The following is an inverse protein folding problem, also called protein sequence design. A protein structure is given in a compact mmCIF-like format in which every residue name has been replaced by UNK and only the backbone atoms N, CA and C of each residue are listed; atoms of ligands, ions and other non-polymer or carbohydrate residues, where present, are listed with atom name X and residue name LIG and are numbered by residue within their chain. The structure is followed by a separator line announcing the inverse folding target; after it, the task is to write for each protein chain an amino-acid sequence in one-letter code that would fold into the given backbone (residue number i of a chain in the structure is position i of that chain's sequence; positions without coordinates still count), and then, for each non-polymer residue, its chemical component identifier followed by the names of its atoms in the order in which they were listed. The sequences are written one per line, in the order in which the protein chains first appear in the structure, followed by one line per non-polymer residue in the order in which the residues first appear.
data_IF_987804967295
#
_entry.id   IF_987804967295
#
_cell.length_a   1.000
_cell.length_b   1.000
_cell.length_c   1.000
_cell.angle_alpha   90.00
_cell.angle_beta   90.00
_cell.angle_gamma   90.00
#
_symmetry.space_group_name_H-M   'P 1'
#
loop_
_entity.id
_entity.type
_entity.pdbx_description
1 polymer ?
#
# COMPACT_ATOMS: atom_id res chain seq x y z
N UNK A 1 -13.09 2.74 -24.29
CA UNK A 1 -13.23 3.38 -22.82
C UNK A 1 -12.59 2.28 -22.23
N UNK A 2 -11.76 2.21 -22.09
CA UNK A 2 -10.91 0.89 -21.06
C UNK A 2 -11.52 0.88 -19.73
N UNK A 3 -11.74 -0.44 -19.29
CA UNK A 3 -12.46 -0.49 -17.83
C UNK A 3 -11.07 -0.66 -16.83
N UNK A 4 -11.25 0.40 -15.82
CA UNK A 4 -10.03 -0.19 -14.75
C UNK A 4 -10.38 -0.56 -13.68
N UNK A 5 -9.55 -1.39 -13.28
CA UNK A 5 -9.87 -2.49 -12.42
C UNK A 5 -9.01 -1.95 -10.75
N UNK A 6 -9.56 -2.29 -10.18
CA UNK A 6 -9.16 -1.94 -8.68
C UNK A 6 -8.57 -3.56 -8.03
N UNK A 7 -7.30 -3.59 -8.10
CA UNK A 7 -7.13 -5.25 -7.44
C UNK A 7 -7.19 -4.85 -5.78
N UNK A 8 -8.13 -4.40 -5.38
CA UNK A 8 -7.86 -4.46 -3.48
C UNK A 8 -9.04 -3.83 -2.76
N UNK A 9 -8.65 -4.59 -1.64
CA UNK A 9 -10.20 -4.18 -0.59
C UNK A 9 -10.22 -3.57 0.08
N UNK A 10 -8.70 -2.43 0.08
CA UNK A 10 -8.41 -1.41 1.34
C UNK A 10 -9.37 -0.53 0.39
N UNK A 11 -10.25 0.04 1.56
CA UNK A 11 -11.73 0.98 1.98
C UNK A 11 -10.27 2.60 1.26
N UNK A 12 -9.41 2.84 2.31
CA UNK A 12 -8.45 4.30 1.44
C UNK A 12 -8.15 3.68 0.62
N UNK A 13 -7.39 2.81 -0.43
CA UNK A 13 -6.85 2.86 -1.55
C UNK A 13 -8.34 3.32 -2.84
N UNK A 14 -9.30 2.57 -2.27
CA UNK A 14 -10.61 3.14 -3.19
C UNK A 14 -10.92 4.80 -3.03
N UNK A 15 -10.90 5.09 -1.97
CA UNK A 15 -11.04 6.58 -1.77
C UNK A 15 -9.95 7.32 -2.57
N UNK A 16 -8.68 7.12 -2.50
CA UNK A 16 -7.62 7.99 -3.12
C UNK A 16 -7.68 7.68 -4.23
N UNK A 17 -8.34 6.33 -5.03
CA UNK A 17 -8.39 6.09 -6.27
C UNK A 17 -9.45 7.13 -6.86
N UNK A 18 -10.73 6.96 -6.52
CA UNK A 18 -11.97 8.07 -6.34
C UNK A 18 -11.35 9.80 -6.51
N UNK A 19 -10.75 9.94 -6.17
CA UNK A 19 -9.29 11.45 -6.46
C UNK A 19 -9.35 11.13 -7.88
N UNK A 20 -9.16 10.20 -8.38
CA UNK A 20 -8.54 10.98 -10.13
C UNK A 20 -9.27 10.18 -11.02
N UNK A 21 -9.58 8.91 -10.30
CA UNK A 21 -10.81 8.44 -11.55
C UNK A 21 -12.32 8.36 -11.19
N UNK A 22 -13.09 9.03 -12.10
CA UNK A 22 -14.77 8.39 -12.06
C UNK A 22 -15.29 7.32 -11.80
N UNK A 23 -15.09 6.76 -12.72
CA UNK A 23 -15.62 5.09 -12.43
C UNK A 23 -14.24 3.76 -12.72
N UNK A 24 -14.30 3.03 -11.77
CA UNK A 24 -13.81 1.77 -11.70
C UNK A 24 -14.60 0.94 -11.37
N UNK A 25 -14.13 -0.25 -11.68
CA UNK A 25 -14.67 -1.69 -10.85
C UNK A 25 -13.65 -2.21 -9.69
N UNK A 26 -13.70 -2.49 -8.72
CA UNK A 26 -13.05 -3.03 -7.69
C UNK A 26 -13.69 -5.10 -7.60
N UNK A 27 -12.39 -5.52 -7.83
CA UNK A 27 -11.93 -6.97 -7.59
C UNK A 27 -11.14 -7.32 -6.54
N UNK A 28 -11.65 -8.01 -5.70
CA UNK A 28 -10.94 -8.32 -4.30
C UNK A 28 -9.76 -9.43 -4.87
N UNK A 29 -8.13 -9.17 -4.71
CA UNK A 29 -6.98 -9.83 -5.14
C UNK A 29 -7.45 -11.29 -3.76
N UNK A 30 -7.25 -12.13 -4.39
CA UNK A 30 -6.94 -13.57 -3.16
C UNK A 30 -5.53 -13.93 -3.53
N UNK A 31 -4.43 -13.30 -4.05
CA UNK A 31 -2.87 -13.70 -3.95
C UNK A 31 -2.69 -14.00 -2.78
N UNK A 32 -2.34 -14.85 -2.56
CA UNK A 32 -0.92 -15.64 -1.64
C UNK A 32 0.22 -14.80 -1.61
N UNK A 33 0.68 -13.92 -1.09
CA UNK A 33 1.52 -12.59 -0.55
C UNK A 33 2.83 -13.52 -0.01
N UNK A 34 3.06 -14.45 0.71
CA UNK A 34 3.42 -16.13 1.19
C UNK A 34 3.88 -16.38 0.02
N UNK A 35 3.66 -16.44 -0.87
CA UNK A 35 4.14 -17.34 -2.17
C UNK A 35 5.40 -16.00 -2.72
N UNK A 36 5.73 -14.91 -2.29
CA UNK A 36 7.10 -14.34 -2.76
C UNK A 36 7.78 -14.45 -1.91
N UNK A 37 9.27 -15.22 -1.77
CA UNK A 37 10.41 -15.14 -0.94
C UNK A 37 10.93 -13.51 -0.85
N UNK A 38 11.01 -12.70 0.36
CA UNK A 38 11.45 -11.51 0.49
C UNK A 38 13.07 -11.71 0.32
N UNK A 39 14.06 -11.42 -0.64
CA UNK A 39 14.82 -11.92 -0.75
C UNK A 39 15.94 -10.08 -1.01
N UNK A 40 15.77 -9.45 0.50
CA UNK A 40 16.66 -8.38 1.14
C UNK A 40 16.43 -7.25 0.13
N UNK A 41 15.43 -6.82 -1.11
CA UNK A 41 15.33 -5.40 -1.70
C UNK A 41 13.85 -5.38 -1.91
N UNK A 42 13.30 -4.50 -1.09
CA UNK A 42 11.88 -4.44 -0.61
C UNK A 42 11.27 -3.53 -2.05
N UNK A 43 11.97 -2.50 -2.87
CA UNK A 43 11.31 -2.16 -3.93
C UNK A 43 10.92 -3.40 -4.45
N UNK A 44 11.62 -4.61 -4.96
CA UNK A 44 11.33 -5.99 -5.65
C UNK A 44 10.51 -6.13 -5.11
N UNK A 45 10.35 -6.28 -3.87
CA UNK A 45 8.97 -7.07 -3.19
C UNK A 45 7.96 -6.87 -3.09
N UNK A 46 7.82 -5.18 -2.87
CA UNK A 46 6.47 -4.72 -2.57
C UNK A 46 5.99 -4.47 -4.48
N UNK A 47 6.56 -4.19 -5.64
CA UNK A 47 6.58 -4.45 -6.99
C UNK A 47 5.91 -5.49 -7.15
N UNK A 48 6.66 -7.00 -6.96
CA UNK A 48 6.12 -8.03 -7.16
C UNK A 48 4.78 -8.55 -6.47
N UNK A 49 4.73 -8.13 -5.24
CA UNK A 49 3.40 -8.26 -4.52
C UNK A 49 2.19 -7.62 -5.26
N UNK A 50 2.40 -6.25 -5.60
CA UNK A 50 1.43 -5.61 -6.64
C UNK A 50 0.94 -6.37 -7.60
N UNK A 51 2.22 -6.56 -8.34
CA UNK A 51 1.99 -7.89 -9.28
C UNK A 51 1.14 -8.77 -9.47
N UNK A 52 1.85 -9.94 -8.37
CA UNK A 52 0.53 -10.55 -8.01
C UNK A 52 -0.84 -10.25 -7.56
N UNK A 53 -1.19 -9.18 -7.29
CA UNK A 53 -2.79 -8.84 -7.07
C UNK A 53 -3.06 -8.49 -8.15
N UNK A 54 -2.57 -7.70 -9.34
CA UNK A 54 -3.41 -7.70 -10.70
C UNK A 54 -3.03 -8.85 -11.36
N UNK A 55 -2.52 -9.68 -11.33
CA UNK A 55 -2.37 -11.06 -11.94
C UNK A 55 -3.42 -12.02 -11.12
N UNK A 56 -3.47 -12.05 -10.08
CA UNK A 56 -4.60 -12.81 -9.67
C UNK A 56 -6.03 -12.35 -9.83
N UNK A 57 -6.17 -11.17 -10.20
CA UNK A 57 -7.44 -10.41 -10.63
C UNK A 57 -7.87 -10.87 -12.06
N UNK A 58 -6.77 -10.63 -12.81
CA UNK A 58 -7.18 -10.95 -14.61
C UNK A 58 -7.58 -12.47 -14.57
N UNK A 59 -6.88 -13.60 -13.71
CA UNK A 59 -7.52 -15.16 -13.78
C UNK A 59 -9.17 -14.88 -13.63
N UNK A 60 -9.69 -13.95 -13.06
CA UNK A 60 -11.06 -13.63 -12.67
C UNK A 60 -12.41 -13.07 -13.08
N UNK A 61 -11.48 -12.67 -14.66
CA UNK A 61 -12.33 -11.70 -15.40
C UNK A 61 -12.44 -12.62 -16.45
N UNK A 62 -13.68 -12.87 -16.65
CA UNK A 62 -14.42 -13.53 -17.94
C UNK A 62 -13.89 -12.65 -19.56
N UNK A 63 -14.41 -11.67 -19.45
CA UNK A 63 -13.83 -10.56 -20.37
C UNK A 63 -12.61 -10.19 -20.26
N UNK A 64 -11.47 -10.41 -21.39
CA UNK A 64 -10.04 -10.23 -21.41
C UNK A 64 -9.81 -9.09 -22.25
N UNK A 65 -10.84 -8.62 -23.02
CA UNK A 65 -10.51 -6.86 -23.48
C UNK A 65 -11.02 -6.12 -23.07
N UNK A 66 -9.83 -4.97 -23.18
CA UNK A 66 -9.90 -3.92 -22.76
C UNK A 66 -10.15 -3.92 -21.07
N UNK A 67 -9.71 -4.38 -20.51
CA UNK A 67 -9.19 -4.01 -18.68
C UNK A 67 -8.02 -3.66 -18.47
N UNK A 68 -7.86 -2.83 -17.38
CA UNK A 68 -6.47 -2.45 -17.08
C UNK A 68 -6.90 -2.59 -15.49
N UNK A 69 -6.17 -3.25 -15.23
CA UNK A 69 -5.92 -4.29 -13.49
C UNK A 69 -4.56 -3.23 -12.84
N UNK A 70 -5.12 -2.25 -11.84
CA UNK A 70 -4.26 -1.99 -10.97
C UNK A 70 -4.02 -2.45 -9.49
N UNK A 71 -2.86 -3.29 -9.57
CA UNK A 71 -2.42 -4.00 -8.08
C UNK A 71 -1.70 -3.13 -7.42
N UNK A 72 -1.92 -2.78 -6.03
CA UNK A 72 -1.01 -2.05 -5.24
C UNK A 72 -0.55 -2.87 -3.99
N UNK A 73 0.13 -3.02 -3.53
CA UNK A 73 0.87 -3.29 -2.20
C UNK A 73 1.85 -2.24 -1.32
N UNK A 74 1.88 -2.23 0.35
CA UNK A 74 2.01 -1.34 0.91
C UNK A 74 2.81 -1.93 1.74
N UNK A 75 4.07 -1.96 2.55
CA UNK A 75 5.00 -2.06 3.28
C UNK A 75 6.05 -0.79 4.13
N UNK A 76 5.76 -1.04 5.48
CA UNK A 76 6.55 -0.28 6.36
C UNK A 76 8.08 -1.23 6.67
N UNK A 77 9.07 -0.14 6.47
CA UNK A 77 10.72 -0.82 6.73
C UNK A 77 11.24 -0.18 7.83
N UNK A 78 11.95 -0.83 8.80
CA UNK A 78 12.46 -0.11 9.71
C UNK A 78 13.53 -1.36 9.96
N UNK A 79 14.72 -0.71 9.65
CA UNK A 79 16.25 -1.00 10.32
C UNK A 79 16.37 -2.24 9.02
N UNK A 80 15.91 -2.22 7.91
CA UNK A 80 16.27 -3.74 7.09
C UNK A 80 14.79 -4.75 7.04
N UNK A 81 14.08 -4.28 8.56
CA UNK A 81 12.91 -5.34 8.37
C UNK A 81 11.62 -5.00 8.00
N UNK A 82 11.04 -5.29 7.52
CA UNK A 82 9.63 -5.35 7.12
C UNK A 82 8.57 -5.81 8.50
N UNK A 83 8.20 -4.68 8.68
CA UNK A 83 6.99 -4.50 9.88
C UNK A 83 5.51 -4.80 8.74
N UNK A 84 5.13 -6.06 8.96
CA UNK A 84 3.69 -5.94 8.43
C UNK A 84 2.67 -5.88 9.83
N UNK A 85 1.18 -6.35 9.80
CA UNK A 85 0.11 -5.88 10.48
C UNK A 85 0.66 -7.05 11.64
N UNK A 86 0.09 -6.43 12.69
CA UNK A 86 0.60 -6.98 14.19
C UNK A 86 -0.26 -8.13 14.07
N UNK A 87 0.27 -8.77 14.76
CA UNK A 87 -0.48 -10.04 15.18
C UNK A 87 -1.12 -10.12 16.66
N UNK A 88 -0.69 -9.12 17.09
CA UNK A 88 -1.79 -8.93 18.06
C UNK A 88 -1.35 -7.56 19.30
N UNK A 89 -2.29 -7.29 20.29
CA UNK A 89 -1.58 -5.78 20.65
C UNK A 89 -0.18 -5.84 21.25
N UNK A 90 0.73 -7.14 22.04
CA UNK A 90 1.89 -7.60 22.34
C UNK A 90 3.11 -6.63 21.22
N UNK A 91 2.17 -7.00 19.88
CA UNK A 91 3.71 -7.01 18.74
C UNK A 91 3.32 -5.79 17.73
N UNK A 92 1.78 -4.60 18.01
CA UNK A 92 1.49 -3.72 17.83
C UNK A 92 2.48 -2.65 19.15
N UNK A 93 2.60 -3.00 20.55
CA UNK A 93 3.04 -2.23 21.12
C UNK A 93 4.46 -2.18 20.99
N UNK A 94 5.24 -3.44 20.37
CA UNK A 94 6.41 -3.55 20.22
C UNK A 94 7.18 -3.19 19.04
N UNK A 95 5.79 -2.89 17.86
CA UNK A 95 6.33 -2.00 16.46
C UNK A 95 6.28 -0.37 16.65
N UNK A 96 5.40 -0.23 17.89
CA UNK A 96 5.27 1.32 17.95
C UNK A 96 6.42 2.02 18.37
N UNK A 97 6.34 1.00 19.83
CA UNK A 97 7.94 1.55 20.59
C UNK A 97 9.13 1.57 19.75
N UNK A 98 9.23 0.51 18.43
CA UNK A 98 10.81 0.65 17.69
C UNK A 98 10.19 1.72 16.87
N UNK A 99 9.52 2.46 16.64
CA UNK A 99 9.34 3.38 15.37
C UNK A 99 8.98 5.11 16.28
N UNK A 100 9.20 4.93 17.64
CA UNK A 100 8.89 6.11 18.15
C UNK A 100 10.27 6.93 18.55
N UNK A 101 10.45 7.86 18.12
CA UNK A 101 11.68 9.05 18.11
C UNK A 101 12.40 8.44 16.82
N UNK A 102 12.06 7.52 16.04
CA UNK A 102 13.28 7.27 15.16
C UNK A 102 12.03 7.33 13.32
N UNK A 103 13.14 7.71 12.59
CA UNK A 103 12.48 7.67 11.08
C UNK A 103 12.20 6.17 10.51
N UNK A 104 11.52 5.78 9.49
CA UNK A 104 11.01 4.75 9.11
C UNK A 104 10.67 4.92 7.26
N UNK A 105 10.79 3.88 6.46
CA UNK A 105 10.37 4.41 5.20
C UNK A 105 8.83 3.14 5.31
N UNK A 106 7.92 4.21 4.25
CA UNK A 106 7.03 3.44 3.73
C UNK A 106 6.90 2.90 2.19
N UNK A 107 6.92 2.02 2.23
CA UNK A 107 6.97 1.35 0.68
C UNK A 107 5.80 1.24 -0.37
N UNK A 108 4.74 1.82 -1.38
CA UNK A 108 3.90 1.27 -1.82
C UNK A 108 4.46 0.84 -3.32
N UNK A 109 4.36 -0.44 -3.45
CA UNK A 109 4.59 -1.09 -5.26
C UNK A 109 3.14 -0.79 -6.14
N UNK A 110 3.03 -0.70 -7.25
CA UNK A 110 1.90 -0.69 -7.74
C UNK A 110 2.14 -1.17 -8.92
N UNK A 111 1.70 -2.33 -9.92
CA UNK A 111 1.74 -2.71 -10.89
C UNK A 111 0.33 -2.24 -11.98
N UNK A 112 0.85 -2.07 -13.04
CA UNK A 112 -1.11 -1.77 -14.19
C UNK A 112 -0.14 -3.01 -15.17
N UNK A 113 -1.59 -3.99 -15.50
CA UNK A 113 -1.37 -5.08 -16.53
C UNK A 113 -2.63 -4.81 -17.16
N UNK A 114 -2.26 -4.66 -18.28
CA UNK A 114 -3.68 -4.63 -19.81
C UNK A 114 -3.64 -6.20 -20.08
N UNK A 115 -5.14 -6.26 -19.75
CA UNK A 115 -5.02 -7.76 -19.92
C UNK A 115 -5.16 -8.36 -21.55
N UNK A 116 -5.96 -7.38 -22.34
CA UNK A 116 -5.55 -8.11 -23.84
C UNK A 116 -4.31 -7.93 -24.05
N UNK A 117 -2.75 -7.15 -23.81
CA UNK A 117 -1.87 -7.44 -24.41
C UNK A 117 -1.04 -8.44 -23.86
N UNK A 118 -1.02 -8.66 -22.19
CA UNK A 118 -0.37 -8.97 -21.14
C UNK A 118 0.67 -8.13 -20.90
N UNK A 119 0.59 -6.92 -21.35
CA UNK A 119 1.38 -6.01 -21.22
C UNK A 119 1.73 -5.36 -19.70
N UNK A 120 2.77 -5.63 -18.52
CA UNK A 120 2.67 -5.15 -17.14
C UNK A 120 3.55 -3.98 -17.21
N UNK A 121 2.74 -2.97 -16.23
CA UNK A 121 4.19 -2.07 -15.76
C UNK A 121 4.40 -2.21 -14.40
N UNK A 122 5.66 -1.76 -13.45
CA UNK A 122 5.46 -1.76 -12.51
C UNK A 122 6.42 -0.88 -11.92
N UNK A 123 6.22 -0.03 -10.83
CA UNK A 123 6.76 1.01 -10.30
C UNK A 123 6.49 0.98 -8.51
N UNK A 124 7.84 1.69 -8.01
CA UNK A 124 7.24 1.94 -6.22
C UNK A 124 7.21 3.27 -6.25
N UNK A 125 7.26 3.51 -4.93
CA UNK A 125 7.51 5.01 -4.12
C UNK A 125 7.92 4.64 -2.48
N UNK A 126 8.74 5.36 -2.36
CA UNK A 126 8.65 5.49 -0.69
C UNK A 126 9.20 6.69 -0.76
N UNK A 127 9.08 7.02 0.91
CA UNK A 127 8.54 7.98 1.89
C UNK A 127 8.95 7.68 2.95
N UNK A 128 9.78 8.33 3.45
CA UNK A 128 10.14 8.72 4.81
C UNK A 128 8.99 8.95 5.69
N UNK A 129 9.12 8.29 6.86
CA UNK A 129 8.21 9.26 8.11
C UNK A 129 9.22 9.43 9.47
N UNK A 130 9.04 10.71 9.71
CA UNK A 130 9.58 10.43 11.21
C UNK A 130 8.05 10.27 12.47
N UNK A 131 8.62 9.26 13.28
CA UNK A 131 7.99 9.73 14.54
C UNK A 131 8.23 10.64 15.76
N UNK A 132 7.51 11.25 16.14
CA UNK A 132 7.72 12.22 17.64
C UNK A 132 8.33 10.68 18.84
N UNK A 133 8.82 11.10 20.14
CA UNK A 133 9.10 10.40 21.30
C UNK A 133 7.38 10.06 21.12
N UNK A 134 7.31 8.51 21.62
CA UNK A 134 5.78 8.04 22.91
C UNK A 134 6.46 7.58 24.02
N UNK A 135 5.67 7.84 24.84
CA UNK A 135 5.14 7.26 25.83
C UNK A 135 4.49 5.65 25.58
N UNK A 136 4.66 4.78 26.95
CA UNK A 136 4.10 3.83 26.59
C UNK A 136 2.33 4.17 27.22
N UNK A 137 1.76 4.78 27.65
CA UNK A 137 0.77 5.18 27.30
C UNK A 137 0.14 5.74 26.32
N UNK A 138 0.70 6.94 25.43
CA UNK A 138 0.11 6.78 24.20
C UNK A 138 0.08 5.88 23.57
N UNK A 139 0.91 4.91 23.60
CA UNK A 139 0.84 4.03 22.58
C UNK A 139 -0.20 2.50 22.81
N UNK A 140 -0.60 2.37 24.38
CA UNK A 140 -1.56 1.66 24.92
C UNK A 140 -2.97 2.06 24.63
N UNK A 141 -2.99 3.35 24.96
CA UNK A 141 -3.94 4.28 25.03
C UNK A 141 -4.51 3.93 23.04
N UNK A 142 -3.55 4.41 21.97
CA UNK A 142 -4.01 3.94 20.59
C UNK A 142 -4.26 2.31 20.31
N UNK A 143 -3.57 1.61 20.98
CA UNK A 143 -3.92 0.16 20.52
C UNK A 143 -5.13 -0.53 21.20
N UNK A 144 -5.91 0.42 22.15
CA UNK A 144 -7.01 -0.05 22.78
C UNK A 144 -8.57 0.43 21.80
N UNK A 145 -7.86 1.26 20.77
CA UNK A 145 -8.70 1.99 19.80
C UNK A 145 -8.84 0.53 19.04
N UNK A 146 -8.20 -0.21 18.87
CA UNK A 146 -8.49 -1.53 17.67
C UNK A 146 -7.77 -0.65 16.42
N UNK A 147 -7.41 0.27 15.97
CA UNK A 147 -7.04 1.15 14.69
C UNK A 147 -5.84 0.18 14.39
N UNK A 148 -4.95 0.16 15.02
CA UNK A 148 -3.26 -0.58 14.38
C UNK A 148 -4.03 -1.87 14.04
N UNK A 149 -4.32 -2.58 14.37
CA UNK A 149 -4.63 -4.13 14.12
C UNK A 149 -4.17 -4.51 12.29
N UNK A 150 -4.86 -3.12 11.58
CA UNK A 150 -5.28 -4.18 10.23
C UNK A 150 -3.97 -3.24 9.47
N UNK A 151 -3.07 -2.39 9.77
CA UNK A 151 -2.22 -1.77 9.20
C UNK A 151 -0.87 -2.31 9.45
N UNK A 152 0.03 -1.93 8.15
CA UNK A 152 1.69 -2.69 8.21
C UNK A 152 1.97 -1.56 9.13
N UNK A 153 3.37 -2.03 10.09
CA UNK A 153 3.54 -0.73 11.53
C UNK A 153 2.84 -0.69 12.35
N UNK A 154 1.60 -1.23 12.56
CA UNK A 154 0.32 -0.65 13.53
C UNK A 154 0.21 0.81 13.55
N UNK A 155 0.08 1.72 12.76
CA UNK A 155 -0.29 2.78 12.41
C UNK A 155 -1.23 3.34 10.94
N UNK A 156 -1.90 4.57 10.93
CA UNK A 156 -2.02 4.49 10.18
C UNK A 156 -2.23 6.66 9.93
N UNK A 157 -1.62 6.88 9.24
CA UNK A 157 -1.49 8.76 8.91
C UNK A 157 -2.88 9.24 9.01
N UNK A 158 -4.18 8.89 8.75
CA UNK A 158 -4.93 9.61 8.48
C UNK A 158 -6.23 9.27 9.64
N UNK A 159 -6.03 8.42 10.52
CA UNK A 159 -6.20 7.61 11.99
C UNK A 159 -5.87 8.37 13.05
N UNK A 160 -6.11 8.29 14.09
CA UNK A 160 -5.65 8.41 15.31
C UNK A 160 -4.06 8.55 15.50
N UNK A 161 -3.39 7.76 14.89
CA UNK A 161 -1.42 7.86 14.90
C UNK A 161 -1.00 8.94 14.13
N UNK A 162 -2.15 9.70 13.66
CA UNK A 162 -1.65 10.81 12.55
C UNK A 162 -1.01 11.74 13.46
N UNK A 163 -1.26 11.64 15.36
CA UNK A 163 -0.65 12.99 15.77
C UNK A 163 1.02 12.28 16.65
N UNK A 164 1.40 11.20 16.02
CA UNK A 164 2.44 10.64 16.17
C UNK A 164 3.65 11.42 14.91
N UNK A 165 2.85 10.91 13.83
CA UNK A 165 3.95 11.37 12.86
C UNK A 165 4.40 13.41 13.08
N UNK A 166 5.64 13.51 13.43
CA UNK A 166 6.45 14.45 13.94
C UNK A 166 7.06 14.89 11.76
N UNK A 167 7.04 14.46 11.27
CA UNK A 167 7.36 14.42 9.46
C UNK A 167 7.17 13.84 8.58
N UNK A 168 6.88 14.09 7.63
CA UNK A 168 7.08 13.37 6.03
C UNK A 168 8.07 13.43 4.98
N UNK A 169 9.02 13.13 4.77
CA UNK A 169 9.77 13.53 3.36
C UNK A 169 9.57 12.37 2.18
N UNK A 170 8.48 12.75 1.32
CA UNK A 170 8.33 12.46 0.19
C UNK A 170 6.67 12.80 0.03
N UNK A 171 6.00 11.13 -0.20
CA UNK A 171 4.19 11.33 -1.10
C UNK A 171 3.85 11.19 0.17
N UNK A 172 2.68 12.17 0.87
CA UNK A 172 1.67 11.55 1.70
C UNK A 172 0.69 10.51 1.06
N UNK A 173 0.46 10.36 0.13
CA UNK A 173 -0.65 9.56 -0.91
C UNK A 173 -0.06 7.90 -0.80
N UNK A 174 1.58 7.98 -0.54
CA UNK A 174 2.15 6.74 -0.65
C UNK A 174 2.08 6.18 0.91
N UNK A 175 2.16 7.33 1.70
CA UNK A 175 1.71 6.71 3.28
C UNK A 175 0.59 6.09 3.94
N UNK A 176 -0.35 6.35 3.32
CA UNK A 176 -1.74 6.32 2.86
C UNK A 176 -2.30 4.69 2.29
N UNK A 177 -1.70 4.42 1.45
CA UNK A 177 -1.27 3.44 0.69
C UNK A 177 -1.73 3.45 -0.74
N UNK A 178 -1.74 4.33 -1.52
CA UNK A 178 -1.53 4.46 -3.26
C UNK A 178 -1.20 5.97 -3.50
N UNK A 179 -0.25 6.09 -3.82
CA UNK A 179 0.51 7.45 -4.87
C UNK A 179 0.11 7.96 -6.13
N UNK A 180 -0.56 8.68 -5.84
CA UNK A 180 -1.16 9.26 -6.41
C UNK A 180 -0.76 10.10 -7.94
N UNK A 181 0.32 10.29 -7.48
CA UNK A 181 1.12 11.13 -8.74
C UNK A 181 1.64 9.81 -9.97
N UNK A 182 2.45 9.26 -9.06
CA UNK A 182 3.06 7.88 -9.58
C UNK A 182 2.61 6.79 -10.41
N UNK A 183 1.39 7.01 -9.68
CA UNK A 183 0.16 5.77 -10.49
C UNK A 183 -0.67 6.79 -12.05
N UNK A 184 -0.81 7.80 -11.76
CA UNK A 184 -0.99 8.81 -12.90
C UNK A 184 -0.17 9.08 -14.16
N UNK A 185 0.73 8.94 -13.66
CA UNK A 185 1.94 8.46 -14.72
C UNK A 185 2.39 7.24 -15.32
N UNK A 186 2.13 6.15 -14.70
CA UNK A 186 1.87 4.99 -15.09
C UNK A 186 0.74 4.50 -15.99
N UNK A 187 -0.59 5.46 -15.59
CA UNK A 187 -1.92 5.32 -16.16
C UNK A 187 -1.78 5.98 -17.55
N UNK A 188 -0.57 7.10 -17.33
CA UNK A 188 -0.75 7.53 -18.79
C UNK A 188 0.22 7.04 -20.03
N UNK A 189 1.31 6.37 -19.17
CA UNK A 189 2.07 5.08 -19.67
C UNK A 189 1.25 3.97 -20.89
N UNK A 190 0.18 3.71 -20.03
CA UNK A 190 -0.43 2.94 -20.40
C UNK A 190 -2.05 3.72 -21.74
N UNK A 191 -2.02 4.86 -21.70
CA UNK A 191 -2.78 5.39 -22.47
C UNK A 191 -3.85 5.85 -22.08
N UNK A 192 -4.18 6.11 -20.97
CA UNK A 192 -5.17 6.26 -20.07
C UNK A 192 -4.68 7.94 -19.62
N UNK A 193 -5.54 9.04 -20.37
CA UNK A 193 -5.40 10.61 -19.92
C UNK A 193 -6.73 11.01 -18.74
N UNK A 194 -6.35 11.30 -17.44
CA UNK A 194 -7.27 11.37 -16.50
C UNK A 194 -7.53 13.10 -16.30
#
# INVERSE_FOLDING_TARGET
MENIILASASQRRQELLKRILGNFQIIVSDFDESSIPFKNNIPSYVMNLAEGKARSVSKKIMDQDNNLIIGCDTIVAFNNRILGKPKDKKDAFEMLQALSDNEHEVYSGLAILDVKSNKIIKDFVCTKVKFSKLTSSQIEKYINTGDPMDKAGAYGIQGKAGVFVENINGCYYNVVGLPLNKLNSMLMEMGVNL
#
